data_IF_121457805758
#
_entry.id   IF_121457805758
#
_cell.length_a   1.000
_cell.length_b   1.000
_cell.length_c   1.000
_cell.angle_alpha   90.00
_cell.angle_beta   90.00
_cell.angle_gamma   90.00
#
_symmetry.space_group_name_H-M   'P 1'
#
loop_
_entity.id
_entity.type
_entity.pdbx_description
1 polymer ?
#
# COMPACT_ATOMS: atom_id res chain seq x y z
N UNK A 1 -40.77 59.21 -54.57
CA UNK A 1 -40.15 58.14 -54.20
C UNK A 1 -39.84 58.31 -52.48
N UNK A 2 -40.46 56.85 -52.16
CA UNK A 2 -40.22 56.92 -50.44
C UNK A 2 -39.30 56.06 -49.87
N UNK A 3 -38.60 56.39 -49.32
CA UNK A 3 -37.73 55.38 -48.09
C UNK A 3 -37.84 55.46 -46.59
N UNK A 4 -39.25 55.28 -45.95
CA UNK A 4 -39.10 54.77 -44.77
C UNK A 4 -38.12 53.14 -44.68
N UNK A 5 -37.36 52.62 -43.89
CA UNK A 5 -37.70 51.12 -43.08
C UNK A 5 -37.84 51.90 -41.74
N UNK A 6 -38.83 51.12 -41.09
CA UNK A 6 -39.37 50.81 -39.94
C UNK A 6 -38.55 49.10 -39.06
N UNK A 7 -37.82 49.79 -38.02
CA UNK A 7 -37.79 48.54 -36.80
C UNK A 7 -36.61 46.91 -37.70
N UNK A 8 -36.04 46.75 -36.49
CA UNK A 8 -35.94 45.51 -35.90
C UNK A 8 -35.09 45.19 -34.74
N UNK A 9 -35.32 44.82 -33.61
CA UNK A 9 -35.03 45.16 -32.17
C UNK A 9 -34.06 43.89 -32.30
N UNK A 10 -33.18 43.59 -31.00
CA UNK A 10 -32.21 42.82 -30.42
C UNK A 10 -32.77 41.89 -30.72
N UNK A 11 -31.11 40.41 -31.13
CA UNK A 11 -30.83 39.69 -31.09
C UNK A 11 -29.87 39.14 -30.37
N UNK A 12 -29.85 39.11 -28.80
CA UNK A 12 -28.34 39.02 -28.10
C UNK A 12 -27.87 38.05 -28.22
N UNK A 13 -27.22 37.01 -29.50
CA UNK A 13 -27.04 35.78 -29.55
C UNK A 13 -26.16 34.83 -28.46
N UNK A 14 -26.60 34.31 -27.06
CA UNK A 14 -25.71 34.01 -25.80
C UNK A 14 -25.96 32.69 -26.99
N UNK A 15 -24.75 31.81 -26.33
CA UNK A 15 -24.56 30.26 -26.28
C UNK A 15 -24.19 29.95 -28.01
N UNK A 16 -22.50 29.53 -27.76
CA UNK A 16 -22.25 28.24 -27.96
C UNK A 16 -20.81 28.05 -27.62
N UNK A 17 -20.09 27.97 -26.59
CA UNK A 17 -18.53 28.07 -26.31
C UNK A 17 -19.09 26.15 -26.87
N UNK A 18 -18.31 26.16 -27.94
CA UNK A 18 -18.14 24.39 -28.35
C UNK A 18 -17.05 23.63 -28.00
N UNK A 19 -17.28 23.60 -26.63
CA UNK A 19 -16.75 22.35 -25.46
C UNK A 19 -16.53 21.09 -26.85
N UNK A 20 -15.33 21.00 -27.47
CA UNK A 20 -14.89 20.04 -28.00
C UNK A 20 -15.14 18.74 -27.01
N UNK A 21 -15.48 18.13 -27.64
CA UNK A 21 -16.19 16.62 -26.57
C UNK A 21 -14.65 15.76 -26.51
N UNK A 22 -13.81 15.73 -25.30
CA UNK A 22 -12.91 15.10 -24.74
C UNK A 22 -13.41 13.54 -25.08
N UNK A 23 -13.82 12.77 -25.89
CA UNK A 23 -13.91 11.39 -25.59
C UNK A 23 -13.38 10.69 -24.89
N UNK A 24 -13.24 10.39 -23.81
CA UNK A 24 -12.34 9.40 -23.14
C UNK A 24 -12.15 8.35 -23.73
N UNK A 25 -11.04 7.90 -24.34
CA UNK A 25 -11.36 6.43 -24.31
C UNK A 25 -11.15 5.58 -23.37
N UNK A 26 -12.65 4.26 -23.87
CA UNK A 26 -13.26 3.77 -23.24
C UNK A 26 -12.13 2.80 -22.69
N UNK A 27 -12.53 2.83 -21.05
CA UNK A 27 -11.51 1.58 -20.57
C UNK A 27 -11.83 0.07 -20.99
N UNK A 28 -11.03 -0.24 -21.93
CA UNK A 28 -10.77 -1.54 -21.80
C UNK A 28 -9.42 -2.08 -23.02
N UNK A 29 -8.47 -2.04 -22.10
CA UNK A 29 -7.42 -3.02 -22.35
C UNK A 29 -6.39 -3.09 -21.20
N UNK A 30 -6.34 -4.08 -21.04
CA UNK A 30 -5.40 -5.09 -19.94
C UNK A 30 -5.01 -4.44 -18.71
N UNK A 31 -5.89 -4.80 -17.35
CA UNK A 31 -5.21 -5.84 -16.07
C UNK A 31 -4.45 -5.28 -16.13
N UNK A 32 -3.99 -3.79 -15.61
CA UNK A 32 -2.85 -3.76 -14.39
C UNK A 32 -3.35 -4.14 -13.62
N UNK A 33 -2.69 -5.82 -12.61
CA UNK A 33 -2.99 -6.52 -11.45
C UNK A 33 -3.29 -5.48 -10.20
N UNK A 34 -4.56 -5.22 -10.40
CA UNK A 34 -4.95 -4.32 -8.93
C UNK A 34 -5.28 -5.65 -8.42
N UNK A 35 -4.41 -5.56 -7.23
CA UNK A 35 -4.86 -6.78 -6.29
C UNK A 35 -6.63 -6.63 -5.60
N UNK A 36 -7.35 -7.38 -5.71
CA UNK A 36 -8.13 -7.25 -4.97
C UNK A 36 -8.51 -6.81 -3.28
N UNK A 37 -9.90 -5.95 -3.34
CA UNK A 37 -9.37 -5.56 -2.27
C UNK A 37 -9.42 -6.04 -1.24
N UNK A 38 -8.53 -5.98 -0.11
CA UNK A 38 -8.18 -6.38 0.94
C UNK A 38 -9.34 -6.58 1.82
N UNK A 39 -9.55 -7.62 2.23
CA UNK A 39 -10.61 -8.07 3.41
C UNK A 39 -10.04 -7.19 4.99
N UNK A 40 -11.00 -6.55 5.66
CA UNK A 40 -10.36 -5.87 6.62
C UNK A 40 -10.01 -6.77 7.85
N UNK A 41 -8.85 -6.26 8.57
CA UNK A 41 -8.15 -6.92 9.64
C UNK A 41 -9.74 -6.38 11.08
N UNK A 42 -9.64 -7.98 11.66
CA UNK A 42 -10.42 -8.03 12.82
C UNK A 42 -9.76 -7.58 14.03
N UNK A 43 -10.22 -6.30 13.95
CA UNK A 43 -9.01 -5.75 15.55
C UNK A 43 -10.07 -5.56 16.63
N UNK A 44 -11.10 -6.14 16.73
CA UNK A 44 -11.84 -6.38 18.00
C UNK A 44 -11.77 -7.76 18.47
N UNK A 45 -11.83 -8.60 17.69
CA UNK A 45 -11.13 -10.01 17.87
C UNK A 45 -9.69 -10.49 17.71
N UNK A 46 -9.40 -11.77 16.57
CA UNK A 46 -8.70 -12.09 16.22
C UNK A 46 -7.27 -11.15 15.83
N UNK A 47 -6.97 -9.84 15.74
CA UNK A 47 -6.23 -9.22 15.59
C UNK A 47 -6.07 -8.03 16.76
N UNK A 48 -6.75 -8.15 17.78
CA UNK A 48 -6.74 -6.56 18.45
C UNK A 48 -5.85 -6.72 19.54
N UNK A 49 -4.65 -7.71 19.24
CA UNK A 49 -3.21 -7.42 19.71
C UNK A 49 -2.67 -6.02 18.69
N UNK A 50 -3.14 -6.00 17.76
CA UNK A 50 -2.59 -5.36 16.54
C UNK A 50 -3.17 -3.66 16.47
N UNK A 51 -4.53 -3.48 17.26
CA UNK A 51 -4.88 -2.82 16.89
C UNK A 51 -4.41 -0.98 17.23
N UNK A 52 -3.31 -0.75 18.54
CA UNK A 52 -2.53 -0.24 17.85
C UNK A 52 -2.10 1.20 16.60
N UNK A 53 -1.77 -0.29 15.94
CA UNK A 53 -1.40 -0.14 14.73
C UNK A 53 -2.47 -0.05 13.40
N UNK A 54 -3.58 -0.02 13.75
CA UNK A 54 -4.82 -0.48 12.86
C UNK A 54 -4.71 0.84 11.96
N UNK A 55 -4.47 2.30 11.95
CA UNK A 55 -4.90 2.88 10.98
C UNK A 55 -3.34 3.17 10.08
N UNK A 56 -2.26 2.33 10.63
CA UNK A 56 -1.27 2.00 9.48
C UNK A 56 -1.96 0.98 8.43
N UNK A 57 -2.14 0.33 9.78
CA UNK A 57 -2.44 -1.07 8.88
C UNK A 57 -3.28 -1.17 7.06
N UNK A 58 -4.87 -0.13 7.64
CA UNK A 58 -5.18 0.40 6.66
C UNK A 58 -4.93 1.03 5.57
N UNK A 59 -3.87 1.76 6.15
CA UNK A 59 -3.46 2.75 5.32
C UNK A 59 -2.71 2.18 4.03
N UNK A 60 -1.46 0.99 5.05
CA UNK A 60 -0.87 0.16 3.58
C UNK A 60 -1.90 -1.08 2.86
N UNK A 61 -2.75 -1.50 3.21
CA UNK A 61 -3.50 -2.20 2.50
C UNK A 61 -4.54 -1.33 1.79
N UNK A 62 -4.66 0.06 1.52
CA UNK A 62 -4.62 0.58 0.17
C UNK A 62 -4.03 0.52 -1.05
N UNK A 63 -2.85 0.21 -1.05
CA UNK A 63 -2.00 -0.30 -2.05
C UNK A 63 -2.05 -1.70 -2.23
N UNK A 64 -1.69 -2.45 -3.44
CA UNK A 64 -2.10 -3.61 -3.89
C UNK A 64 -0.79 -4.38 -2.73
N UNK A 65 -0.79 -6.02 -3.10
CA UNK A 65 -0.20 -6.38 -2.31
C UNK A 65 1.26 -6.59 -2.77
N UNK A 66 2.14 -6.74 -1.74
CA UNK A 66 3.62 -5.97 -2.17
C UNK A 66 4.61 -7.91 -1.84
N UNK A 67 3.93 -8.48 -1.03
CA UNK A 67 4.65 -9.61 -0.56
C UNK A 67 4.07 -10.56 -0.75
N UNK A 68 4.68 -11.98 -1.25
CA UNK A 68 4.17 -13.82 -1.32
C UNK A 68 2.72 -13.65 -1.48
N UNK A 69 2.63 -12.87 -3.33
CA UNK A 69 1.51 -12.75 -4.46
C UNK A 69 0.12 -12.21 -3.75
N UNK A 70 -0.35 -12.41 -2.80
CA UNK A 70 -1.22 -11.62 -2.01
C UNK A 70 -1.18 -11.33 -0.41
N UNK A 71 -0.52 -11.18 -0.01
CA UNK A 71 0.28 -10.85 1.02
C UNK A 71 0.45 -8.85 0.55
N UNK A 72 0.45 -8.45 2.12
CA UNK A 72 0.69 -6.70 2.43
C UNK A 72 1.82 -6.98 3.37
N UNK A 73 3.10 -6.22 3.46
CA UNK A 73 3.75 -6.11 4.45
C UNK A 73 3.62 -4.76 4.73
N UNK A 74 3.24 -4.21 5.91
CA UNK A 74 2.92 -2.88 6.12
C UNK A 74 4.22 -2.52 7.48
N UNK A 75 4.70 -1.72 7.66
CA UNK A 75 4.87 -0.87 8.69
C UNK A 75 4.60 0.26 9.08
N UNK A 76 5.05 0.36 10.81
CA UNK A 76 4.48 1.73 11.49
C UNK A 76 6.01 1.65 12.13
N UNK A 77 6.40 3.11 12.42
CA UNK A 77 7.18 3.92 13.49
C UNK A 77 7.00 3.38 14.99
N UNK A 78 7.57 2.71 15.64
CA UNK A 78 7.33 2.71 17.47
C UNK A 78 8.29 3.26 17.97
N UNK A 79 9.32 4.41 17.93
CA UNK A 79 9.92 5.05 18.33
C UNK A 79 11.21 5.70 17.87
N UNK A 80 11.38 6.64 18.06
CA UNK A 80 13.07 7.01 17.60
C UNK A 80 13.85 5.70 17.21
N UNK A 81 14.40 5.80 15.52
CA UNK A 81 14.78 4.45 15.20
C UNK A 81 14.07 3.44 15.61
N UNK A 82 13.30 3.45 15.76
CA UNK A 82 12.47 1.69 15.83
C UNK A 82 11.58 1.87 14.76
N UNK A 83 11.50 0.75 14.10
CA UNK A 83 9.84 0.25 13.06
C UNK A 83 9.59 -0.90 13.61
N UNK A 84 8.27 -1.24 13.42
CA UNK A 84 7.48 -2.86 13.67
C UNK A 84 6.85 -3.07 11.98
N UNK A 85 7.00 -4.01 11.91
CA UNK A 85 6.41 -4.57 10.41
C UNK A 85 5.13 -5.60 10.55
N UNK A 86 4.57 -5.93 9.60
CA UNK A 86 3.14 -6.87 10.02
C UNK A 86 3.21 -6.85 8.62
N UNK A 87 2.97 -8.45 7.99
CA UNK A 87 2.40 -8.90 7.09
C UNK A 87 0.88 -9.39 7.47
N UNK A 88 -0.43 -8.79 6.25
CA UNK A 88 -1.37 -8.89 6.04
C UNK A 88 -1.38 -10.00 4.80
N UNK A 89 -2.13 -11.08 5.64
CA UNK A 89 -3.21 -12.10 4.23
C UNK A 89 -4.10 -10.78 3.80
N UNK A 90 -4.71 -10.43 2.01
CA UNK A 90 -5.53 -9.80 2.30
C UNK A 90 -6.83 -10.35 1.59
N UNK A 91 -7.00 -11.88 1.65
CA UNK A 91 -7.92 -12.56 1.70
C UNK A 91 -9.13 -12.68 2.78
N UNK A 92 -8.42 -12.59 3.89
CA UNK A 92 -8.93 -12.80 5.07
C UNK A 92 -8.78 -11.47 6.03
N UNK A 93 -7.88 -11.06 5.88
CA UNK A 93 -7.09 -9.57 6.74
C UNK A 93 -6.12 -10.35 7.41
N UNK A 94 -6.26 -11.17 7.92
CA UNK A 94 -5.50 -12.03 9.50
C UNK A 94 -3.78 -11.31 9.21
N UNK A 95 -3.43 -10.48 10.47
CA UNK A 95 -2.15 -9.79 10.55
C UNK A 95 -1.34 -10.89 11.53
N UNK A 96 -0.37 -10.55 10.74
CA UNK A 96 0.63 -11.65 11.55
C UNK A 96 1.86 -10.64 11.49
N UNK A 97 3.11 -11.02 13.12
CA UNK A 97 4.34 -9.81 12.70
C UNK A 97 5.54 -10.32 11.94
N UNK A 98 6.12 -9.29 11.52
CA UNK A 98 7.02 -9.87 11.14
C UNK A 98 8.42 -10.74 12.55
N UNK A 99 9.45 -11.03 11.77
CA UNK A 99 10.45 -11.77 12.41
C UNK A 99 11.41 -10.61 13.44
N UNK A 100 11.23 -9.90 12.85
CA UNK A 100 12.59 -8.72 13.10
C UNK A 100 11.73 -7.27 13.26
N UNK A 101 12.34 -6.57 14.31
CA UNK A 101 11.20 -5.43 14.19
C UNK A 101 11.24 -4.61 16.07
N UNK A 102 11.02 -3.66 15.84
CA UNK A 102 10.88 -3.22 17.40
C UNK A 102 12.56 -2.28 17.63
N UNK A 103 12.34 -2.21 19.25
CA UNK A 103 13.78 -1.42 19.70
C UNK A 103 14.71 -2.09 19.52
N UNK A 104 14.64 -3.75 20.00
CA UNK A 104 15.83 -4.50 20.34
C UNK A 104 16.42 -4.39 18.70
N UNK A 105 16.09 -4.13 17.56
CA UNK A 105 16.07 -4.49 16.18
C UNK A 105 16.06 -3.00 15.26
N UNK A 106 16.96 -2.02 15.51
CA UNK A 106 17.42 -0.64 15.31
C UNK A 106 17.59 -0.63 13.80
N UNK A 107 17.32 0.43 12.85
CA UNK A 107 17.29 1.16 11.66
C UNK A 107 16.89 -0.18 10.44
N UNK A 108 16.17 -0.72 10.93
CA UNK A 108 15.74 -2.36 10.16
C UNK A 108 15.66 -1.60 8.79
N UNK A 109 16.37 -2.35 8.01
CA UNK A 109 16.14 -2.50 6.59
C UNK A 109 15.12 -3.72 6.07
N UNK A 110 14.19 -3.53 5.29
CA UNK A 110 13.67 -4.79 4.80
C UNK A 110 13.44 -4.96 3.10
N UNK A 111 13.87 -5.77 2.85
CA UNK A 111 14.15 -6.17 1.34
C UNK A 111 13.27 -7.76 1.25
N UNK A 112 12.20 -7.01 0.21
CA UNK A 112 10.96 -8.48 -0.05
C UNK A 112 9.94 -7.81 -1.58
N UNK A 113 9.32 -8.94 -2.37
CA UNK A 113 8.95 -8.89 -3.66
C UNK A 113 7.61 -9.27 -3.47
N UNK A 114 6.74 -8.99 -4.44
CA UNK A 114 5.31 -9.57 -4.37
C UNK A 114 5.43 -10.91 -5.17
N UNK A 115 6.34 -11.08 -5.58
CA UNK A 115 6.86 -12.46 -6.34
C UNK A 115 7.59 -13.57 -5.48
N UNK A 116 7.44 -13.25 -4.57
CA UNK A 116 8.66 -13.81 -3.62
C UNK A 116 8.53 -14.08 -1.72
N UNK A 117 8.39 -15.34 -1.27
CA UNK A 117 7.82 -15.29 -0.32
C UNK A 117 9.18 -15.27 0.72
N UNK A 118 10.11 -14.75 0.54
CA UNK A 118 11.69 -14.71 0.74
C UNK A 118 11.56 -13.00 1.45
N UNK A 119 11.92 -12.79 2.89
CA UNK A 119 12.01 -11.49 3.65
C UNK A 119 13.23 -11.69 3.43
N UNK A 120 13.94 -10.66 3.01
CA UNK A 120 15.40 -10.46 4.04
C UNK A 120 15.67 -9.10 4.29
N UNK A 121 16.20 -9.15 5.58
CA UNK A 121 16.32 -8.11 6.68
C UNK A 121 17.63 -7.47 6.99
N UNK A 122 17.81 -6.53 7.30
CA UNK A 122 18.99 -5.97 8.34
C UNK A 122 18.82 -5.32 9.30
N UNK A 123 19.06 -5.26 9.92
CA UNK A 123 19.40 -4.20 11.34
C UNK A 123 20.76 -4.14 12.01
N UNK A 124 20.31 -3.21 13.15
CA UNK A 124 21.64 -3.10 14.43
C UNK A 124 21.04 -3.70 15.73
N UNK A 125 22.04 -4.56 16.33
CA UNK A 125 21.91 -4.78 17.38
C UNK A 125 22.77 -4.02 18.41
N UNK A 126 22.10 -3.29 18.86
CA UNK A 126 22.74 -1.85 19.90
C UNK A 126 23.38 -1.10 18.73
N UNK A 127 24.24 -0.52 18.94
CA UNK A 127 25.11 0.78 18.00
C UNK A 127 25.79 0.17 16.97
N UNK A 128 25.95 -0.89 17.24
CA UNK A 128 27.86 -1.53 16.56
C UNK A 128 27.54 -2.72 15.57
N UNK A 129 26.95 -3.39 16.02
CA UNK A 129 26.38 -5.02 15.58
C UNK A 129 25.65 -5.21 14.20
N UNK A 130 25.47 -4.93 12.96
CA UNK A 130 24.89 -5.01 11.58
C UNK A 130 24.54 -6.40 12.21
N UNK A 131 23.31 -7.08 11.81
CA UNK A 131 22.69 -8.19 11.56
C UNK A 131 21.97 -8.33 10.20
N UNK A 132 22.26 -9.41 9.28
CA UNK A 132 20.92 -9.62 8.43
C UNK A 132 20.82 -11.29 8.36
N UNK A 133 19.46 -11.34 8.01
CA UNK A 133 19.29 -12.71 7.87
C UNK A 133 18.28 -13.04 6.49
N UNK A 134 17.77 -13.79 6.46
CA UNK A 134 16.05 -14.05 5.04
C UNK A 134 15.44 -15.28 5.83
N UNK A 135 14.22 -14.96 6.19
CA UNK A 135 13.05 -15.74 6.44
C UNK A 135 12.40 -15.39 5.09
N UNK A 136 11.65 -17.04 5.14
CA UNK A 136 10.97 -17.20 4.36
C UNK A 136 9.22 -17.55 4.99
N UNK A 137 8.66 -17.04 4.37
CA UNK A 137 7.13 -16.87 4.86
C UNK A 137 6.72 -18.18 4.32
N UNK A 138 5.61 -18.72 5.61
CA UNK A 138 5.06 -20.03 5.60
C UNK A 138 3.71 -20.19 5.49
N UNK A 139 2.84 -19.48 5.17
CA UNK A 139 1.45 -18.82 4.93
C UNK A 139 0.82 -17.93 6.34
N UNK A 140 1.66 -18.63 7.41
CA UNK A 140 0.82 -17.88 9.12
C UNK A 140 1.97 -17.71 9.95
N UNK A 141 3.30 -17.32 9.44
CA UNK A 141 4.47 -16.93 10.09
C UNK A 141 6.01 -17.09 9.16
N UNK A 142 7.04 -16.81 9.76
CA UNK A 142 8.56 -16.88 9.33
C UNK A 142 9.48 -18.21 9.48
N UNK A 143 9.68 -18.46 9.25
CA UNK A 143 10.75 -19.60 9.15
C UNK A 143 12.18 -18.86 8.51
N UNK A 144 12.97 -19.06 9.76
CA UNK A 144 14.46 -18.48 9.15
C UNK A 144 15.25 -19.62 8.24
N UNK A 145 16.33 -18.53 7.36
CA UNK A 145 16.96 -19.40 5.73
C UNK A 145 18.63 -19.10 7.21
N UNK A 146 18.94 -20.25 7.74
CA UNK A 146 20.51 -20.39 8.42
C UNK A 146 20.00 -19.29 9.53
N UNK A 147 21.32 -19.09 10.31
CA UNK A 147 21.43 -18.37 11.26
C UNK A 147 21.49 -17.02 11.14
N UNK A 148 21.75 -15.63 11.46
CA UNK A 148 21.76 -14.44 11.13
C UNK A 148 23.68 -14.25 10.96
N UNK A 149 23.95 -13.36 9.96
CA UNK A 149 25.15 -13.66 9.21
C UNK A 149 25.42 -11.86 10.26
N UNK A 150 26.69 -11.39 10.20
CA UNK A 150 27.13 -10.43 10.04
C UNK A 150 27.51 -9.10 8.50
N UNK A 151 25.88 -7.59 8.68
CA UNK A 151 26.66 -7.24 7.45
C UNK A 151 28.04 -6.05 7.58
#
# INVERSE_FOLDING_TARGET
MPRFPTALPVLLILAACGQRGMSVPEEDSLGYMASPPAASPDFAGRDAAYRPYAPRIREGLLAPANFAETHSIVTAPCGEACVVGFVVDRRDGEVFPLPVGGAENSALSLTYSRSSSDLETRWFEGSRTCREQTFSWTGSGFRSRGRPSSC
#
